data_IF_402656004441
#
_entry.id   IF_402656004441
#
_cell.length_a   1.000
_cell.length_b   1.000
_cell.length_c   1.000
_cell.angle_alpha   90.00
_cell.angle_beta   90.00
_cell.angle_gamma   90.00
#
_symmetry.space_group_name_H-M   'P 1'
#
loop_
_entity.id
_entity.type
_entity.pdbx_description
1 polymer ?
#
# COMPACT_ATOMS: atom_id res chain seq x y z
N UNK A 1 -15.97 23.71 12.80
CA UNK A 1 -16.42 22.45 11.70
C UNK A 1 -15.51 21.29 12.73
N UNK A 2 -15.99 19.85 12.49
CA UNK A 2 -15.03 18.91 13.50
C UNK A 2 -14.24 18.36 12.04
N UNK A 3 -13.39 17.62 11.77
CA UNK A 3 -12.82 16.75 11.17
C UNK A 3 -14.07 16.01 10.30
N UNK A 4 -14.89 15.23 10.44
CA UNK A 4 -15.88 14.23 10.22
C UNK A 4 -16.84 14.76 9.35
N UNK A 5 -17.08 16.47 9.86
CA UNK A 5 -18.34 16.97 9.10
C UNK A 5 -17.69 17.88 7.80
N UNK A 6 -16.47 18.46 8.36
CA UNK A 6 -15.96 18.91 7.26
C UNK A 6 -15.57 17.97 6.19
N UNK A 7 -15.18 16.65 5.97
CA UNK A 7 -14.64 15.80 5.17
C UNK A 7 -16.25 15.52 4.37
N UNK A 8 -17.46 15.80 5.14
CA UNK A 8 -18.50 15.36 4.52
C UNK A 8 -19.01 16.40 3.87
N UNK A 9 -19.17 17.86 4.56
CA UNK A 9 -19.22 18.93 3.76
C UNK A 9 -18.48 19.08 2.47
N UNK A 10 -16.94 19.03 2.26
CA UNK A 10 -16.81 18.70 1.33
C UNK A 10 -16.78 17.61 0.05
N UNK A 11 -17.09 16.91 0.13
CA UNK A 11 -17.25 15.49 -0.19
C UNK A 11 -18.74 15.87 -1.52
N UNK A 12 -19.90 16.75 -0.67
CA UNK A 12 -21.42 17.10 -1.07
C UNK A 12 -20.92 18.81 -1.38
N UNK A 13 -20.19 19.27 -1.76
CA UNK A 13 -19.69 20.81 -1.85
C UNK A 13 -20.45 21.69 -1.04
N UNK A 14 -20.63 21.32 -0.12
CA UNK A 14 -21.23 22.18 0.89
C UNK A 14 -20.31 23.31 1.43
N UNK A 15 -21.18 24.32 1.91
CA UNK A 15 -20.14 25.39 2.62
C UNK A 15 -19.11 24.94 3.95
N UNK A 16 -17.80 25.51 3.81
CA UNK A 16 -16.63 24.54 4.63
C UNK A 16 -15.75 25.68 5.45
N UNK A 17 -15.08 25.78 6.29
CA UNK A 17 -14.30 26.24 7.49
C UNK A 17 -13.01 26.25 5.95
N UNK A 18 -12.68 25.32 5.85
CA UNK A 18 -11.88 24.83 5.66
C UNK A 18 -11.82 23.59 4.18
N UNK A 19 -11.05 23.18 3.26
CA UNK A 19 -11.02 21.77 2.88
C UNK A 19 -10.82 21.21 3.62
N UNK A 20 -11.00 19.69 3.83
CA UNK A 20 -10.82 18.37 4.61
C UNK A 20 -9.27 17.88 3.79
N UNK A 21 -8.49 17.78 4.80
CA UNK A 21 -6.93 17.81 4.92
C UNK A 21 -6.15 16.47 4.99
N UNK A 22 -5.75 15.73 4.46
CA UNK A 22 -4.86 14.54 4.85
C UNK A 22 -3.17 14.74 4.20
N UNK A 23 -2.43 15.18 5.67
CA UNK A 23 -1.20 15.21 5.62
C UNK A 23 -0.43 14.33 5.38
N UNK A 24 -0.85 13.02 4.77
CA UNK A 24 0.17 11.86 4.52
C UNK A 24 1.10 11.15 5.68
N UNK A 25 2.07 10.82 5.52
CA UNK A 25 2.70 10.14 6.04
C UNK A 25 4.41 10.29 6.00
N UNK A 26 4.68 11.59 6.83
CA UNK A 26 6.27 11.75 6.28
C UNK A 26 7.17 10.77 6.95
N UNK A 27 8.94 10.81 5.75
CA UNK A 27 9.25 9.66 5.93
C UNK A 27 10.05 9.82 7.43
N UNK A 28 10.33 8.71 8.22
CA UNK A 28 10.67 8.41 9.54
C UNK A 28 12.05 9.81 9.88
N UNK A 29 12.41 10.06 8.78
CA UNK A 29 13.98 10.80 9.15
C UNK A 29 13.28 12.31 9.28
N UNK A 30 12.44 12.44 8.45
CA UNK A 30 11.53 14.20 8.56
C UNK A 30 10.92 14.29 9.90
N UNK A 31 10.04 12.88 10.49
CA UNK A 31 9.21 13.52 11.43
C UNK A 31 9.94 14.10 12.46
N UNK A 32 11.38 13.69 13.26
CA UNK A 32 11.84 15.11 14.19
C UNK A 32 11.79 16.16 13.77
N UNK A 33 12.28 16.67 12.43
CA UNK A 33 12.87 17.62 11.92
C UNK A 33 11.22 18.67 12.20
N UNK A 34 10.02 18.13 11.86
CA UNK A 34 9.44 18.52 11.72
C UNK A 34 8.28 18.29 12.78
N UNK A 35 8.51 17.59 13.86
CA UNK A 35 8.00 17.88 15.34
C UNK A 35 8.64 19.24 16.10
N UNK A 36 10.27 18.96 15.93
CA UNK A 36 10.64 20.55 16.55
C UNK A 36 10.37 21.67 16.32
N UNK A 37 10.27 21.32 14.23
CA UNK A 37 9.70 22.83 14.08
C UNK A 37 8.69 23.05 14.39
N UNK A 38 7.21 22.09 14.62
CA UNK A 38 5.78 22.81 14.91
C UNK A 38 5.76 22.58 16.72
N UNK A 39 7.11 22.31 16.99
CA UNK A 39 7.08 22.31 18.91
C UNK A 39 6.45 21.17 19.88
N UNK A 40 6.00 20.27 19.03
CA UNK A 40 5.26 19.25 19.52
C UNK A 40 5.82 17.43 19.68
N UNK A 41 5.81 16.73 20.29
CA UNK A 41 6.30 15.61 21.06
C UNK A 41 6.49 14.35 19.64
N UNK A 42 5.44 14.44 19.32
CA UNK A 42 5.26 13.18 18.56
C UNK A 42 4.41 13.30 16.87
N UNK A 43 4.81 12.68 16.01
CA UNK A 43 3.61 12.69 14.62
C UNK A 43 2.17 12.95 14.78
N UNK A 44 1.48 12.46 15.78
CA UNK A 44 -0.12 12.41 16.15
C UNK A 44 -0.33 13.99 16.68
N UNK A 45 0.44 14.45 17.62
CA UNK A 45 0.43 15.85 17.60
C UNK A 45 0.74 16.83 16.36
N UNK A 46 1.71 16.24 15.61
CA UNK A 46 2.25 17.38 14.61
C UNK A 46 1.01 17.13 13.48
N UNK A 47 0.35 15.73 13.05
CA UNK A 47 -0.64 16.04 12.01
C UNK A 47 -2.31 16.28 12.84
N UNK A 48 -2.52 16.57 14.27
CA UNK A 48 -3.33 17.80 14.65
C UNK A 48 -2.66 18.99 14.52
N UNK A 49 -1.59 19.96 14.74
CA UNK A 49 -1.36 20.77 14.71
C UNK A 49 -1.33 21.73 12.76
N UNK A 50 -1.15 20.17 12.01
CA UNK A 50 -1.18 20.62 10.46
C UNK A 50 -2.32 20.36 10.28
N UNK A 51 -3.78 19.94 11.25
CA UNK A 51 -5.15 19.99 10.70
C UNK A 51 -5.39 19.17 9.75
N UNK A 52 -4.61 17.47 9.66
CA UNK A 52 -5.02 16.10 9.65
C UNK A 52 -6.65 16.28 9.92
N UNK A 53 -7.18 15.74 9.14
CA UNK A 53 -8.79 15.23 9.55
C UNK A 53 -9.49 13.83 9.43
N UNK A 54 -7.90 13.43 9.27
CA UNK A 54 -8.46 11.82 8.84
C UNK A 54 -7.48 10.84 10.32
N UNK A 55 -7.72 9.75 9.47
CA UNK A 55 -7.49 8.56 10.73
C UNK A 55 -7.00 7.53 10.10
N UNK A 56 -5.40 7.52 9.65
CA UNK A 56 -5.27 6.24 8.81
C UNK A 56 -5.42 5.01 8.72
N UNK A 57 -5.62 4.35 8.62
CA UNK A 57 -5.01 2.53 9.00
C UNK A 57 -4.56 1.67 8.05
N UNK A 58 -3.22 1.24 8.33
CA UNK A 58 -3.01 0.50 7.11
C UNK A 58 -2.92 -0.79 7.69
N UNK A 59 -3.12 -1.74 6.90
CA UNK A 59 -2.97 -2.86 7.06
C UNK A 59 -1.94 -3.81 7.76
N UNK A 60 -2.19 -4.31 8.91
CA UNK A 60 -1.04 -4.71 9.67
C UNK A 60 -0.30 -6.00 9.31
N UNK A 61 0.48 -5.98 8.04
CA UNK A 61 0.88 -7.26 7.53
C UNK A 61 1.60 -7.95 8.20
N UNK A 62 2.29 -9.11 8.58
CA UNK A 62 2.94 -10.13 8.96
C UNK A 62 4.05 -10.13 7.94
N UNK A 63 4.58 -9.41 7.09
CA UNK A 63 5.39 -9.64 6.25
C UNK A 63 6.68 -8.65 6.48
N UNK A 64 8.06 -8.75 6.13
CA UNK A 64 9.06 -7.52 6.19
C UNK A 64 8.51 -6.33 4.99
N UNK A 65 7.53 -6.91 4.46
CA UNK A 65 7.55 -5.23 3.50
C UNK A 65 6.22 -5.26 3.80
N UNK A 66 5.62 -3.75 2.96
CA UNK A 66 4.01 -3.05 3.49
C UNK A 66 3.26 -3.89 2.39
N UNK A 67 3.65 -5.30 1.62
CA UNK A 67 2.69 -5.86 1.11
C UNK A 67 3.65 -7.55 0.80
N UNK A 68 2.24 -7.96 1.42
CA UNK A 68 2.65 -9.64 1.15
C UNK A 68 2.87 -10.24 0.09
N UNK A 69 2.24 -9.86 -1.10
CA UNK A 69 2.55 -9.87 -2.73
C UNK A 69 3.94 -9.88 -3.10
N UNK A 70 4.53 -8.28 -2.76
CA UNK A 70 5.60 -8.23 -2.70
C UNK A 70 6.89 -9.01 -2.16
N UNK A 71 6.69 -9.11 -0.98
CA UNK A 71 7.43 -9.75 -0.29
C UNK A 71 7.20 -11.72 -1.21
N UNK A 72 6.42 -11.87 -1.45
CA UNK A 72 6.49 -13.17 -1.63
C UNK A 72 7.04 -13.04 -3.12
N UNK A 73 6.81 -12.08 -4.30
CA UNK A 73 7.96 -11.85 -5.39
C UNK A 73 9.37 -12.21 -4.56
N UNK A 74 9.74 -10.82 -4.08
CA UNK A 74 10.86 -10.90 -3.44
C UNK A 74 11.89 -11.88 -3.37
N UNK A 75 10.75 -12.83 -2.45
CA UNK A 75 11.24 -14.13 -2.07
C UNK A 75 11.54 -15.50 -3.15
N UNK A 76 10.86 -14.98 -3.97
CA UNK A 76 10.67 -15.95 -5.06
C UNK A 76 12.13 -15.64 -5.43
N UNK A 77 12.67 -14.74 -5.93
CA UNK A 77 14.04 -14.26 -6.61
C UNK A 77 14.77 -14.25 -5.80
N UNK A 78 14.78 -13.98 -4.66
CA UNK A 78 16.10 -13.56 -3.69
C UNK A 78 16.11 -15.01 -2.31
N UNK A 79 15.29 -15.42 -2.34
CA UNK A 79 15.46 -16.85 -1.58
C UNK A 79 15.26 -15.84 -0.32
N UNK A 80 15.43 -16.17 1.06
CA UNK A 80 15.27 -15.54 2.19
C UNK A 80 16.01 -14.56 2.70
N UNK A 81 17.02 -14.09 1.47
CA UNK A 81 17.45 -12.75 2.06
C UNK A 81 16.45 -11.43 1.03
N UNK A 82 15.54 -10.94 1.70
CA UNK A 82 14.59 -9.96 1.05
C UNK A 82 15.32 -8.98 1.40
N UNK A 83 15.77 -8.06 -0.08
CA UNK A 83 16.66 -6.36 0.04
C UNK A 83 15.53 -6.06 -0.58
N UNK A 84 14.78 -5.35 0.91
CA UNK A 84 13.71 -4.47 0.51
C UNK A 84 14.12 -2.82 0.37
N UNK A 85 15.21 -3.02 0.72
CA UNK A 85 16.13 -1.33 0.56
C UNK A 85 16.59 -0.84 -1.10
N UNK A 86 17.10 -2.00 -1.68
CA UNK A 86 17.75 -1.45 -3.00
C UNK A 86 16.66 -1.96 -4.16
N UNK A 87 15.76 -2.95 -4.04
CA UNK A 87 14.40 -3.04 -4.85
C UNK A 87 14.14 -2.16 -5.44
N UNK A 88 13.97 -1.79 -6.84
CA UNK A 88 13.53 -1.12 -7.73
C UNK A 88 12.31 -1.22 -8.38
N UNK A 89 11.60 -0.88 -8.87
CA UNK A 89 10.25 -1.22 -9.87
C UNK A 89 10.90 -1.42 -11.03
N UNK A 90 12.06 -1.20 -11.34
CA UNK A 90 13.08 -1.80 -12.87
C UNK A 90 14.10 -3.26 -12.51
N UNK A 91 13.55 -3.56 -11.48
CA UNK A 91 14.40 -4.92 -11.00
C UNK A 91 13.99 -6.11 -11.70
N UNK A 92 14.09 -7.10 -12.21
CA UNK A 92 13.77 -8.17 -12.71
C UNK A 92 12.79 -8.50 -12.09
N UNK A 93 12.14 -9.22 -12.49
CA UNK A 93 10.41 -9.83 -11.72
C UNK A 93 10.57 -11.67 -12.16
N UNK A 94 9.93 -12.22 -10.85
CA UNK A 94 9.72 -13.66 -11.41
C UNK A 94 9.08 -14.26 -12.69
N UNK A 95 8.26 -13.42 -13.05
CA UNK A 95 8.17 -13.41 -14.44
C UNK A 95 8.23 -12.54 -15.55
N UNK A 96 9.35 -12.10 -15.30
CA UNK A 96 10.01 -11.83 -16.22
C UNK A 96 10.61 -11.92 -17.54
N UNK A 97 11.11 -13.33 -18.06
CA UNK A 97 10.98 -14.04 -19.17
C UNK A 97 10.03 -15.43 -19.49
N UNK A 98 8.86 -14.68 -19.25
CA UNK A 98 8.12 -15.71 -19.64
C UNK A 98 6.71 -15.02 -20.73
N UNK A 99 6.73 -16.23 -21.29
CA UNK A 99 5.94 -15.53 -22.93
C UNK A 99 4.44 -15.67 -22.80
N UNK A 100 3.71 -16.22 -22.12
CA UNK A 100 2.31 -16.52 -21.86
C UNK A 100 2.10 -17.44 -20.45
N UNK A 101 0.67 -17.22 -20.30
CA UNK A 101 -0.17 -17.67 -18.90
C UNK A 101 0.49 -19.00 -18.74
N UNK A 102 0.70 -20.51 -19.63
CA UNK A 102 1.05 -21.26 -19.62
C UNK A 102 2.44 -21.56 -18.79
N UNK A 103 3.55 -20.86 -18.95
CA UNK A 103 4.55 -20.01 -18.79
C UNK A 103 4.35 -19.74 -17.46
N UNK A 104 4.01 -19.04 -16.55
CA UNK A 104 3.36 -18.62 -15.68
C UNK A 104 3.49 -19.39 -14.76
N UNK A 105 2.22 -20.32 -14.87
CA UNK A 105 1.68 -21.62 -14.09
C UNK A 105 2.76 -22.19 -14.24
N UNK A 106 3.39 -22.85 -15.28
CA UNK A 106 4.43 -23.66 -15.10
C UNK A 106 5.78 -23.38 -13.71
N UNK A 107 6.07 -22.54 -13.58
CA UNK A 107 6.52 -21.05 -12.46
C UNK A 107 6.25 -22.28 -11.17
N UNK A 108 4.85 -22.56 -11.16
CA UNK A 108 4.07 -22.87 -9.73
C UNK A 108 4.08 -21.82 -8.89
N UNK A 109 4.55 -21.06 -9.24
CA UNK A 109 4.03 -19.96 -8.57
C UNK A 109 3.48 -19.62 -7.11
N UNK A 110 3.88 -20.11 -5.88
CA UNK A 110 2.85 -20.23 -4.21
C UNK A 110 2.31 -19.24 -4.08
N UNK A 111 1.17 -18.43 -4.74
CA UNK A 111 0.67 -17.27 -3.94
C UNK A 111 0.03 -17.18 -2.30
N UNK A 112 0.39 -16.31 -2.34
CA UNK A 112 0.46 -15.79 -0.54
C UNK A 112 -1.23 -15.49 -0.46
N UNK A 113 -1.30 -16.75 0.79
CA UNK A 113 -2.82 -16.79 1.51
C UNK A 113 -2.56 -15.60 2.09
N UNK A 114 -4.14 -14.55 1.89
CA UNK A 114 -3.84 -13.62 3.16
C UNK A 114 -4.43 -13.29 4.73
N UNK A 115 -5.00 -14.99 4.68
CA UNK A 115 -5.28 -15.27 6.13
C UNK A 115 -4.01 -16.02 6.85
N UNK A 116 -3.30 -16.14 6.17
CA UNK A 116 -1.18 -16.48 7.13
C UNK A 116 -0.55 -15.01 7.37
N UNK A 117 -1.14 -13.97 6.23
CA UNK A 117 -0.60 -12.13 6.33
C UNK A 117 -1.51 -11.56 6.98
N UNK A 118 -2.35 -11.59 7.35
CA UNK A 118 -3.46 -10.27 7.73
C UNK A 118 -3.89 -10.93 8.76
N UNK A 119 -4.24 -10.31 9.92
CA UNK A 119 -4.81 -10.15 11.56
C UNK A 119 -5.94 -9.55 11.22
N UNK A 120 -7.41 -10.17 10.85
CA UNK A 120 -8.67 -9.30 10.92
C UNK A 120 -8.64 -8.89 12.62
N UNK A 121 -8.20 -8.92 13.31
CA UNK A 121 -8.63 -8.80 14.83
C UNK A 121 -7.99 -7.54 15.27
N UNK A 122 -6.71 -7.45 14.66
CA UNK A 122 -5.65 -6.61 15.24
C UNK A 122 -6.60 -4.98 13.85
N UNK A 123 -7.21 -5.38 12.45
CA UNK A 123 -7.38 -4.78 11.72
C UNK A 123 -8.71 -3.82 12.39
N UNK A 124 -9.42 -4.69 12.98
CA UNK A 124 -10.41 -4.20 13.50
C UNK A 124 -10.41 -3.37 15.17
N UNK A 125 -9.17 -3.85 16.09
CA UNK A 125 -8.70 -2.98 16.73
C UNK A 125 -8.18 -1.47 16.56
N UNK A 126 -7.66 -1.32 15.29
CA UNK A 126 -7.01 0.16 14.88
C UNK A 126 -8.41 0.82 14.79
N UNK A 127 -9.02 0.12 13.67
CA UNK A 127 -10.12 0.94 13.46
C UNK A 127 -11.00 1.63 14.51
N UNK A 128 -11.35 0.67 15.74
CA UNK A 128 -12.11 0.84 16.83
C UNK A 128 -11.34 1.92 17.75
N UNK A 129 -10.02 2.19 17.55
CA UNK A 129 -9.07 2.97 18.12
C UNK A 129 -9.28 4.45 17.38
N UNK A 130 -9.86 4.37 16.34
CA UNK A 130 -9.82 5.73 15.61
C UNK A 130 -10.98 6.67 16.76
N UNK A 131 -10.47 8.32 16.77
CA UNK A 131 -10.96 9.21 17.44
C UNK A 131 -12.34 9.15 16.39
N UNK A 132 -13.78 9.46 17.21
CA UNK A 132 -15.00 9.78 16.93
C UNK A 132 -15.24 10.65 15.69
N UNK A 133 -14.35 11.77 15.67
CA UNK A 133 -14.68 12.93 15.15
C UNK A 133 -13.86 13.17 13.55
N UNK A 134 -12.96 11.90 13.62
CA UNK A 134 -11.94 11.87 12.81
C UNK A 134 -12.66 11.46 11.51
N UNK A 135 -12.17 10.99 10.29
CA UNK A 135 -12.43 9.91 9.01
C UNK A 135 -11.24 9.17 9.24
N UNK A 136 -12.41 7.79 9.72
CA UNK A 136 -11.35 6.29 8.96
C UNK A 136 -10.95 6.38 7.50
N UNK A 137 -9.56 6.25 7.35
CA UNK A 137 -9.30 5.72 5.91
C UNK A 137 -8.43 4.26 5.88
N UNK A 138 -8.73 3.66 5.56
CA UNK A 138 -8.06 2.22 4.84
C UNK A 138 -6.95 2.71 3.52
N UNK A 139 -5.69 2.18 4.08
CA UNK A 139 -4.53 2.71 3.54
C UNK A 139 -4.17 0.86 2.84
N UNK A 140 -3.55 0.86 1.59
CA UNK A 140 -3.07 -0.30 0.83
C UNK A 140 -2.00 0.59 0.41
N UNK A 141 -0.62 -0.02 0.67
CA UNK A 141 0.46 0.28 -0.25
C UNK A 141 1.23 -0.92 -1.35
N UNK A 142 1.36 -0.42 -2.20
CA UNK A 142 1.93 -1.64 -3.71
C UNK A 142 0.74 -2.37 -4.21
N UNK A 143 -0.50 -2.43 -3.99
CA UNK A 143 -1.14 -2.91 -4.86
C UNK A 143 -1.30 -2.24 -6.52
N UNK A 144 -1.38 -3.45 -7.22
CA UNK A 144 -2.47 -3.76 -8.53
C UNK A 144 -0.89 -3.13 -9.46
N UNK A 145 -0.57 -1.88 -9.66
CA UNK A 145 0.80 -1.53 -10.69
C UNK A 145 1.68 -1.93 -9.93
N UNK A 146 2.01 -1.66 -8.63
CA UNK A 146 3.15 -1.80 -8.48
C UNK A 146 4.09 -3.62 -8.29
N UNK A 147 2.54 -4.31 -7.49
CA UNK A 147 3.24 -5.17 -7.17
C UNK A 147 2.97 -6.34 -8.68
N UNK A 148 2.00 -5.71 -9.90
CA UNK A 148 2.44 -6.48 -11.26
C UNK A 148 3.57 -5.96 -11.72
N UNK A 149 4.44 -4.85 -11.58
CA UNK A 149 5.73 -4.87 -12.07
C UNK A 149 7.15 -5.16 -10.93
N UNK A 150 6.68 -5.48 -10.29
CA UNK A 150 7.50 -6.88 -8.72
C UNK A 150 7.34 -7.52 -9.53
N UNK A 151 6.49 -8.21 -10.18
CA UNK A 151 5.82 -9.67 -10.78
C UNK A 151 7.32 -9.92 -12.17
N UNK A 152 6.69 -8.77 -13.15
CA UNK A 152 7.59 -8.96 -14.32
C UNK A 152 8.62 -7.99 -14.22
N UNK A 153 8.89 -7.20 -13.43
CA UNK A 153 9.57 -5.94 -13.69
C UNK A 153 9.20 -4.99 -14.74
N UNK A 154 9.56 -3.30 -14.57
CA UNK A 154 8.18 -2.66 -14.80
C UNK A 154 8.59 -2.28 -16.24
N UNK A 155 9.48 -2.45 -17.07
CA UNK A 155 9.75 -2.55 -18.65
C UNK A 155 9.01 -3.75 -19.11
N UNK A 156 8.98 -5.08 -18.70
CA UNK A 156 8.24 -5.95 -19.16
C UNK A 156 6.66 -5.65 -19.16
N UNK A 157 6.78 -5.26 -17.67
CA UNK A 157 4.90 -5.11 -17.66
C UNK A 157 4.94 -4.25 -18.18
N UNK A 158 4.80 -2.74 -18.59
CA UNK A 158 4.63 -1.77 -19.75
C UNK A 158 4.88 -2.56 -20.71
N UNK A 159 5.74 -3.20 -21.69
CA UNK A 159 5.09 -3.65 -22.60
C UNK A 159 4.32 -4.68 -22.87
N UNK A 160 4.12 -5.51 -21.72
CA UNK A 160 3.04 -6.88 -22.36
C UNK A 160 1.53 -6.49 -21.53
N UNK A 161 1.66 -4.93 -21.04
CA UNK A 161 0.56 -4.06 -21.23
C UNK A 161 -0.23 -4.03 -22.24
N UNK A 162 0.90 -3.37 -23.38
CA UNK A 162 0.57 -3.42 -25.25
C UNK A 162 0.17 -5.12 -25.96
N UNK A 163 1.67 -5.64 -25.47
CA UNK A 163 2.14 -7.07 -26.72
C UNK A 163 0.64 -7.99 -25.90
N UNK A 164 0.88 -8.34 -24.78
CA UNK A 164 -0.30 -9.51 -24.41
C UNK A 164 -0.81 -9.06 -23.00
N UNK A 165 -1.62 -8.63 -22.97
CA UNK A 165 -2.85 -7.92 -21.81
C UNK A 165 -3.83 -9.17 -21.47
N UNK A 166 -3.48 -10.23 -22.06
CA UNK A 166 -4.48 -11.09 -20.95
C UNK A 166 -3.49 -11.53 -20.17
N UNK A 167 -2.03 -12.04 -20.44
CA UNK A 167 -0.95 -12.28 -19.31
C UNK A 167 -1.08 -11.04 -18.04
N UNK A 168 -1.06 -9.96 -18.31
CA UNK A 168 -0.93 -9.11 -17.12
C UNK A 168 -2.14 -9.52 -16.52
N UNK A 169 -3.02 -8.90 -17.31
CA UNK A 169 -4.30 -9.36 -15.98
C UNK A 169 -4.61 -10.34 -15.33
N UNK A 170 -4.09 -11.66 -16.10
CA UNK A 170 -3.70 -13.21 -15.28
C UNK A 170 -3.48 -12.69 -14.11
N UNK A 171 -2.22 -12.27 -14.06
CA UNK A 171 -1.32 -11.69 -12.68
C UNK A 171 -2.23 -11.00 -11.90
N UNK A 172 -2.45 -9.64 -12.63
CA UNK A 172 -3.49 -8.57 -11.26
C UNK A 172 -4.64 -8.54 -10.92
N UNK A 173 -5.18 -10.08 -11.77
CA UNK A 173 -6.42 -10.46 -11.34
C UNK A 173 -5.98 -11.60 -9.74
N UNK A 174 -4.90 -12.29 -9.66
CA UNK A 174 -4.19 -13.26 -8.35
C UNK A 174 -3.86 -11.99 -7.90
N UNK A 175 -3.08 -10.86 -7.97
CA UNK A 175 -2.60 -9.49 -6.95
C UNK A 175 -4.27 -9.33 -6.52
N UNK A 176 -5.18 -9.21 -7.33
CA UNK A 176 -6.69 -8.33 -6.48
C UNK A 176 -7.52 -9.13 -5.70
N UNK A 177 -6.85 -10.45 -5.89
CA UNK A 177 -7.62 -11.63 -5.03
C UNK A 177 -7.23 -11.48 -3.38
N UNK A 178 -5.82 -11.83 -3.94
CA UNK A 178 -5.57 -11.78 -2.43
C UNK A 178 -5.73 -9.95 -1.29
N UNK A 179 -6.26 -8.87 -1.57
CA UNK A 179 -6.55 -7.82 -1.52
C UNK A 179 -8.04 -7.45 -1.22
N UNK A 180 -8.52 -8.37 -1.68
CA UNK A 180 -10.19 -8.62 -1.43
C UNK A 180 -11.01 -9.34 -0.48
#
# INVERSE_FOLDING_TARGET
MNSRERFYATVERKPVDRPACWLGDPTPEAVPALCEYYHVDNIKELKKVCGDDFYAVEIPYKSPTCSAIFAAFDWYMNGSDIDTEHRTLTAEGCFAQREDIEDIEAVNFEWPDPALYIDPEECRRLVDEAPEDKVVMGMLWACHFQDTCAAFGMENCLMNMISDPEMVHYVDDRIVDFYR
#
